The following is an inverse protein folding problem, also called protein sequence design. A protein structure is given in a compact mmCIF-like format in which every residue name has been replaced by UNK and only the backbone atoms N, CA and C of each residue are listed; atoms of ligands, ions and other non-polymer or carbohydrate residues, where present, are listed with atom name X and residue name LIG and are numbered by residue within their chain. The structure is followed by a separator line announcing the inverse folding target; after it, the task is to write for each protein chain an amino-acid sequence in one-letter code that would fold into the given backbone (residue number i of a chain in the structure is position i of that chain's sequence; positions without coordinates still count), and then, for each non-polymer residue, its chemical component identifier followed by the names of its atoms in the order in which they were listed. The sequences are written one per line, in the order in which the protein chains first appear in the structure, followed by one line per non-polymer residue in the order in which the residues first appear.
data_IF_715776866135
#
_entry.id   IF_715776866135
#
_cell.length_a   1.000
_cell.length_b   1.000
_cell.length_c   1.000
_cell.angle_alpha   90.00
_cell.angle_beta   90.00
_cell.angle_gamma   90.00
#
_symmetry.space_group_name_H-M   'P 1'
#
loop_
_entity.id
_entity.type
_entity.pdbx_description
1 polymer ?
#
# COMPACT_ATOMS: atom_id res chain seq x y z
N UNK A 1 -54.95 -35.23 35.90
CA UNK A 1 -54.70 -36.78 36.84
C UNK A 1 -52.68 -36.69 36.96
N UNK A 2 -52.52 -36.57 38.26
CA UNK A 2 -51.60 -37.59 38.64
C UNK A 2 -50.02 -37.27 37.96
N UNK A 3 -49.06 -36.39 37.90
CA UNK A 3 -48.31 -36.63 39.00
C UNK A 3 -46.64 -37.56 39.08
N UNK A 4 -45.64 -36.78 39.13
CA UNK A 4 -44.29 -37.46 39.93
C UNK A 4 -43.16 -37.13 39.05
N UNK A 5 -42.12 -36.17 38.95
CA UNK A 5 -41.09 -36.01 40.01
C UNK A 5 -40.24 -36.98 40.15
N UNK A 6 -38.69 -36.61 40.27
CA UNK A 6 -37.80 -36.70 41.07
C UNK A 6 -36.84 -36.56 40.20
N UNK A 7 -35.48 -35.93 40.21
CA UNK A 7 -35.04 -34.97 40.92
C UNK A 7 -34.06 -36.05 41.74
N UNK A 8 -32.79 -35.40 42.11
CA UNK A 8 -31.10 -35.77 42.64
C UNK A 8 -30.01 -36.38 42.34
N UNK A 9 -28.59 -35.58 42.06
CA UNK A 9 -27.94 -34.65 42.93
C UNK A 9 -26.63 -35.12 42.50
N UNK A 10 -25.72 -33.89 42.67
CA UNK A 10 -24.50 -34.00 42.54
C UNK A 10 -23.74 -34.46 43.98
N UNK A 11 -22.21 -35.25 43.50
CA UNK A 11 -20.80 -34.65 44.82
C UNK A 11 -19.65 -35.38 43.72
N UNK A 12 -18.97 -35.15 43.48
CA UNK A 12 -17.83 -34.31 43.84
C UNK A 12 -17.12 -35.10 45.35
N UNK A 13 -15.62 -35.06 44.57
CA UNK A 13 -14.32 -35.05 45.61
C UNK A 13 -13.33 -36.52 44.93
N UNK A 14 -12.04 -36.59 44.80
CA UNK A 14 -11.11 -35.89 45.12
C UNK A 14 -10.46 -36.95 46.71
N UNK A 15 -9.31 -37.75 46.26
CA UNK A 15 -8.02 -37.26 47.24
C UNK A 15 -7.20 -38.60 47.44
N UNK A 16 -5.79 -38.91 46.88
CA UNK A 16 -4.90 -39.29 47.74
C UNK A 16 -4.38 -40.95 47.80
N UNK A 17 -3.38 -41.17 47.44
CA UNK A 17 -2.08 -40.93 47.67
C UNK A 17 -1.81 -42.33 48.13
N UNK A 18 -0.43 -42.53 47.80
CA UNK A 18 1.07 -43.17 48.41
C UNK A 18 1.31 -44.54 47.89
N UNK A 19 2.59 -44.40 47.57
CA UNK A 19 3.42 -44.98 47.45
C UNK A 19 3.83 -46.50 47.58
N UNK A 20 4.60 -47.36 46.48
CA UNK A 20 5.83 -47.37 46.38
C UNK A 20 6.75 -48.74 46.94
N UNK A 21 7.53 -49.49 45.83
CA UNK A 21 8.83 -50.30 45.83
C UNK A 21 8.74 -51.23 44.95
N UNK A 22 9.47 -51.28 44.21
CA UNK A 22 10.69 -51.70 43.93
C UNK A 22 11.14 -53.38 43.41
N UNK A 23 11.50 -53.64 42.58
CA UNK A 23 12.78 -54.50 42.02
C UNK A 23 12.70 -55.49 40.86
N UNK A 24 13.55 -55.41 39.60
CA UNK A 24 14.89 -56.04 39.55
C UNK A 24 14.27 -57.31 38.86
N UNK A 25 14.55 -57.68 37.53
CA UNK A 25 15.30 -58.69 36.85
C UNK A 25 13.96 -59.91 36.64
N UNK A 26 14.53 -59.65 35.40
CA UNK A 26 15.39 -60.86 34.60
C UNK A 26 14.64 -61.22 33.34
N UNK A 27 15.20 -60.97 32.31
CA UNK A 27 15.10 -61.53 30.89
C UNK A 27 16.44 -60.96 29.89
N UNK A 28 16.71 -62.08 29.67
CA UNK A 28 18.34 -62.46 28.87
C UNK A 28 17.96 -61.90 27.42
N UNK A 29 18.96 -60.87 26.95
CA UNK A 29 19.69 -60.86 25.90
C UNK A 29 19.25 -61.01 24.54
N UNK A 30 18.83 -60.26 23.57
CA UNK A 30 19.52 -60.25 21.80
C UNK A 30 19.77 -58.86 21.58
N UNK A 31 21.28 -58.95 21.32
CA UNK A 31 22.21 -57.48 20.88
C UNK A 31 21.39 -57.10 19.45
N UNK A 32 21.40 -56.09 19.62
CA UNK A 32 21.56 -54.97 18.52
C UNK A 32 22.39 -53.61 18.57
N UNK A 33 23.14 -53.79 17.77
CA UNK A 33 24.41 -52.46 17.81
C UNK A 33 23.84 -51.34 18.07
N UNK A 34 25.07 -50.58 18.82
CA UNK A 34 25.19 -49.30 19.47
C UNK A 34 25.15 -48.60 17.81
N UNK A 35 24.57 -47.32 17.94
CA UNK A 35 25.36 -46.14 16.84
C UNK A 35 25.70 -45.29 17.85
N UNK A 36 26.58 -44.51 17.51
CA UNK A 36 27.16 -43.21 18.26
C UNK A 36 26.33 -42.15 18.44
N UNK A 37 26.11 -41.77 19.41
CA UNK A 37 25.20 -40.47 19.81
C UNK A 37 26.14 -39.03 19.21
N UNK A 38 26.05 -38.66 18.23
CA UNK A 38 26.56 -37.14 17.51
C UNK A 38 26.08 -36.14 18.27
N UNK A 39 26.69 -35.63 19.34
CA UNK A 39 26.36 -34.28 19.90
C UNK A 39 26.00 -33.11 19.01
N UNK A 40 25.09 -32.40 18.37
CA UNK A 40 25.04 -31.63 17.10
C UNK A 40 25.75 -30.28 17.80
N UNK A 41 26.74 -29.60 17.65
CA UNK A 41 27.46 -28.80 18.01
C UNK A 41 26.51 -27.76 16.96
N UNK A 42 25.66 -26.89 17.73
CA UNK A 42 25.45 -25.69 17.37
C UNK A 42 26.05 -24.96 16.78
N UNK A 43 26.32 -24.90 15.28
CA UNK A 43 27.19 -23.44 14.92
C UNK A 43 26.38 -22.12 14.55
N UNK A 44 27.15 -21.27 14.95
CA UNK A 44 26.81 -19.76 14.86
C UNK A 44 25.80 -20.06 13.33
N UNK A 45 24.51 -18.88 13.93
CA UNK A 45 23.43 -18.55 12.51
C UNK A 45 24.29 -17.49 11.65
N UNK A 46 24.20 -18.89 10.24
CA UNK A 46 24.23 -18.44 8.97
C UNK A 46 24.55 -16.83 8.76
N UNK A 47 25.04 -16.10 8.69
CA UNK A 47 24.94 -14.57 8.39
C UNK A 47 24.27 -14.47 6.81
N UNK A 48 23.41 -14.03 6.77
CA UNK A 48 22.69 -13.90 5.14
C UNK A 48 23.02 -13.33 4.44
N UNK A 49 23.73 -13.89 3.28
CA UNK A 49 24.43 -13.71 2.50
C UNK A 49 23.85 -12.39 1.95
N UNK A 50 24.13 -11.52 1.72
CA UNK A 50 23.28 -9.99 1.13
C UNK A 50 24.04 -10.26 -0.02
N UNK A 51 22.95 -10.34 -1.07
CA UNK A 51 23.42 -10.63 -2.55
C UNK A 51 24.36 -9.33 -2.98
N UNK A 52 25.01 -9.49 -3.75
CA UNK A 52 26.51 -8.38 -4.29
C UNK A 52 25.47 -7.63 -4.54
N UNK A 53 26.04 -6.05 -4.35
CA UNK A 53 25.09 -5.07 -4.37
C UNK A 53 25.40 -4.82 -6.22
N UNK A 54 24.03 -4.97 -6.76
CA UNK A 54 24.48 -4.54 -8.55
C UNK A 54 25.41 -3.11 -8.89
N UNK A 55 26.32 -3.11 -9.35
CA UNK A 55 27.76 -2.01 -9.50
C UNK A 55 27.16 -1.18 -10.51
N UNK A 56 26.53 -0.22 -9.59
CA UNK A 56 26.14 1.20 -10.63
C UNK A 56 27.22 2.03 -10.92
N UNK A 57 27.10 2.70 -11.62
CA UNK A 57 27.91 3.89 -11.71
C UNK A 57 27.35 4.63 -11.51
N UNK A 58 27.53 5.36 -9.89
CA UNK A 58 27.29 5.93 -9.03
C UNK A 58 27.50 7.86 -9.68
N UNK A 59 28.56 8.42 -10.23
CA UNK A 59 28.99 9.42 -10.85
C UNK A 59 27.35 9.47 -12.12
N UNK A 60 27.03 8.44 -12.80
CA UNK A 60 26.17 8.80 -14.08
C UNK A 60 24.98 7.95 -13.79
N UNK A 61 24.21 7.62 -12.49
CA UNK A 61 23.14 7.32 -12.09
C UNK A 61 22.62 8.70 -10.78
N UNK A 62 23.55 8.86 -10.14
CA UNK A 62 23.46 9.65 -9.36
C UNK A 62 21.99 9.41 -8.29
N UNK A 63 22.22 8.59 -8.05
CA UNK A 63 21.04 7.77 -7.24
C UNK A 63 20.85 8.69 -6.04
N UNK A 64 19.71 9.18 -5.65
CA UNK A 64 19.45 10.26 -4.40
C UNK A 64 17.90 9.16 -3.61
N UNK A 65 18.35 8.28 -3.03
CA UNK A 65 16.60 7.73 -1.94
C UNK A 65 16.41 8.62 -1.30
N UNK A 66 16.68 9.65 -0.84
CA UNK A 66 16.51 10.65 0.19
C UNK A 66 15.66 11.47 -0.67
N UNK A 67 14.99 11.78 -2.11
CA UNK A 67 14.74 12.60 -2.75
C UNK A 67 12.89 12.05 -2.36
N UNK A 68 12.49 12.94 -2.83
CA UNK A 68 11.01 13.32 -3.07
C UNK A 68 10.23 12.54 -3.96
N UNK A 69 9.61 11.74 -3.52
CA UNK A 69 8.40 10.90 -4.55
C UNK A 69 6.69 12.03 -4.65
N UNK A 70 6.38 11.70 -5.72
CA UNK A 70 4.86 12.08 -6.35
C UNK A 70 4.11 11.02 -6.20
N UNK A 71 2.98 11.51 -5.47
CA UNK A 71 1.69 10.46 -5.30
C UNK A 71 0.60 11.21 -6.34
N UNK A 72 0.62 11.22 -7.18
CA UNK A 72 -0.68 11.54 -7.76
C UNK A 72 -2.09 11.08 -7.79
N UNK A 73 -2.80 12.31 -7.94
CA UNK A 73 -4.22 12.35 -7.43
C UNK A 73 -5.26 12.29 -8.18
N UNK A 74 -5.84 11.37 -8.57
CA UNK A 74 -6.82 11.73 -10.10
C UNK A 74 -8.10 11.59 -9.28
N UNK A 75 -9.37 11.62 -9.81
CA UNK A 75 -10.99 11.65 -9.35
C UNK A 75 -11.44 11.49 -10.83
N UNK A 76 -11.74 12.09 -11.83
CA UNK A 76 -12.81 11.30 -12.97
C UNK A 76 -11.46 11.44 -13.76
N UNK A 77 -11.76 10.38 -15.12
CA UNK A 77 -11.12 10.06 -16.36
C UNK A 77 -12.00 10.87 -17.51
N UNK A 78 -12.62 11.74 -17.53
CA UNK A 78 -13.54 11.66 -18.25
C UNK A 78 -13.69 13.30 -18.67
N UNK A 79 -14.38 13.62 -20.03
CA UNK A 79 -14.71 14.44 -20.62
C UNK A 79 -16.01 15.85 -19.76
N UNK A 80 -15.89 16.85 -20.09
CA UNK A 80 -14.09 17.84 -20.42
C UNK A 80 -13.45 17.90 -19.13
N UNK A 81 -12.39 18.72 -19.35
CA UNK A 81 -11.17 18.62 -18.87
C UNK A 81 -12.11 19.57 -17.47
N UNK A 82 -11.77 19.36 -16.50
CA UNK A 82 -12.43 20.33 -14.99
C UNK A 82 -11.51 20.53 -13.64
N UNK A 83 -11.56 20.59 -12.65
CA UNK A 83 -11.04 20.70 -11.53
C UNK A 83 -10.93 19.55 -11.31
N UNK A 84 -11.94 18.65 -11.34
CA UNK A 84 -11.86 17.20 -10.69
C UNK A 84 -11.44 16.24 -11.75
N UNK A 85 -11.41 16.40 -13.00
CA UNK A 85 -11.58 15.80 -14.25
C UNK A 85 -10.45 15.86 -15.53
N UNK A 86 -9.57 14.95 -15.05
CA UNK A 86 -8.16 14.54 -16.50
C UNK A 86 -9.34 14.35 -17.85
N UNK A 87 -9.08 14.83 -18.35
CA UNK A 87 -9.63 13.83 -19.77
C UNK A 87 -8.66 12.59 -20.42
N UNK A 88 -9.27 11.72 -20.76
CA UNK A 88 -8.82 10.47 -21.31
C UNK A 88 -7.23 10.79 -21.93
N UNK A 89 -7.51 11.87 -23.12
CA UNK A 89 -6.34 12.22 -24.04
C UNK A 89 -5.09 12.50 -22.88
N UNK A 90 -5.58 13.38 -22.07
CA UNK A 90 -4.46 14.17 -20.95
C UNK A 90 -3.87 13.14 -20.08
N UNK A 91 -4.57 12.31 -19.48
CA UNK A 91 -4.43 11.44 -18.74
C UNK A 91 -2.82 10.13 -19.39
N UNK A 92 -3.63 10.24 -20.72
CA UNK A 92 -2.57 9.01 -21.74
C UNK A 92 -1.00 9.93 -21.51
N UNK A 93 -1.30 11.44 -22.02
CA UNK A 93 -0.28 12.37 -21.89
C UNK A 93 0.78 12.29 -20.54
N UNK A 94 -0.09 12.69 -19.70
CA UNK A 94 0.44 12.35 -18.45
C UNK A 94 1.32 10.73 -18.20
N UNK A 95 0.64 9.99 -18.32
CA UNK A 95 1.34 8.17 -18.57
C UNK A 95 2.79 8.61 -19.36
N UNK A 96 2.43 9.29 -20.59
CA UNK A 96 4.07 9.58 -21.30
C UNK A 96 5.24 9.98 -20.85
N UNK A 97 4.71 11.21 -20.52
CA UNK A 97 5.35 12.35 -19.87
C UNK A 97 5.78 11.80 -18.69
N UNK A 98 5.38 10.63 -17.44
CA UNK A 98 5.95 9.88 -16.92
C UNK A 98 7.29 8.85 -17.44
N UNK A 99 6.74 8.20 -18.10
CA UNK A 99 7.38 7.62 -18.62
C UNK A 99 8.48 7.84 -19.14
N UNK A 100 8.49 9.12 -20.09
CA UNK A 100 10.10 9.16 -20.92
C UNK A 100 10.70 9.75 -20.06
N UNK A 101 10.24 10.73 -19.08
CA UNK A 101 11.17 11.36 -17.55
C UNK A 101 11.48 10.74 -16.74
N UNK A 102 11.37 9.08 -17.00
CA UNK A 102 12.26 8.02 -16.30
C UNK A 102 11.34 7.89 -15.21
N UNK A 103 9.99 8.01 -15.03
CA UNK A 103 8.55 8.00 -13.48
C UNK A 103 8.38 6.52 -13.77
N UNK A 104 8.61 5.52 -12.63
CA UNK A 104 8.15 4.04 -12.58
C UNK A 104 6.55 4.17 -11.61
N UNK A 105 6.05 3.73 -12.20
CA UNK A 105 4.39 3.72 -11.27
C UNK A 105 4.87 2.47 -9.70
N UNK A 106 5.08 2.17 -8.44
CA UNK A 106 4.91 1.62 -7.34
C UNK A 106 3.67 1.96 -6.67
N UNK A 107 3.22 0.52 -5.72
CA UNK A 107 2.41 0.54 -5.36
C UNK A 107 2.06 1.64 -4.13
N UNK A 108 0.95 1.83 -3.77
CA UNK A 108 0.87 2.82 -2.60
C UNK A 108 1.72 2.04 -0.99
N UNK A 109 1.18 1.09 -1.02
CA UNK A 109 1.68 0.31 -0.22
C UNK A 109 3.57 -0.08 0.28
N UNK A 110 3.96 0.20 -0.95
CA UNK A 110 5.51 0.00 -1.36
C UNK A 110 5.78 1.13 -0.78
N UNK A 111 5.44 2.48 -1.44
CA UNK A 111 5.74 3.51 -0.64
C UNK A 111 5.87 3.85 0.16
N UNK A 112 4.67 3.32 1.05
CA UNK A 112 4.68 3.90 2.65
C UNK A 112 5.07 2.40 3.57
N UNK A 113 5.85 1.38 3.24
CA UNK A 113 6.58 0.49 3.68
C UNK A 113 8.10 0.48 3.84
N UNK A 114 8.76 1.86 2.07
CA UNK A 114 9.90 1.77 1.57
C UNK A 114 10.29 0.01 0.89
N UNK A 115 9.34 -0.51 0.48
CA UNK A 115 9.53 -1.27 -0.36
C UNK A 115 9.88 -0.83 -2.01
N UNK A 116 10.90 -0.22 -2.15
CA UNK A 116 11.12 0.27 -3.54
C UNK A 116 12.12 -0.65 -4.43
N UNK A 117 11.68 -0.98 -5.39
CA UNK A 117 12.35 -2.16 -6.13
C UNK A 117 12.49 -1.34 -7.50
N UNK A 118 12.30 0.21 -7.74
CA UNK A 118 12.29 0.56 -8.87
C UNK A 118 13.80 0.72 -9.47
N UNK A 119 14.14 0.61 -10.56
CA UNK A 119 15.28 0.58 -11.19
C UNK A 119 15.94 1.35 -11.39
N UNK A 120 17.41 1.51 -11.13
CA UNK A 120 18.57 1.92 -10.78
C UNK A 120 18.21 3.35 -11.87
N UNK A 121 18.07 4.81 -11.49
CA UNK A 121 18.22 5.80 -12.31
C UNK A 121 17.02 6.52 -12.96
N UNK A 122 15.87 5.23 -12.35
CA UNK A 122 14.27 5.78 -12.31
C UNK A 122 14.06 6.08 -10.95
N UNK A 123 12.75 6.93 -11.08
CA UNK A 123 11.96 7.47 -10.00
C UNK A 123 10.62 6.89 -9.68
N UNK A 124 10.43 6.41 -8.52
CA UNK A 124 8.87 6.10 -8.17
C UNK A 124 7.81 6.90 -8.46
N UNK A 125 6.90 6.78 -8.72
CA UNK A 125 5.59 7.43 -8.65
C UNK A 125 4.42 6.54 -8.49
N UNK A 126 3.81 7.34 -7.37
CA UNK A 126 2.31 6.80 -7.20
C UNK A 126 1.27 7.23 -7.50
N UNK A 127 0.20 6.26 -8.21
CA UNK A 127 -1.15 6.74 -9.28
C UNK A 127 -2.11 6.54 -8.14
N UNK A 128 -3.03 7.30 -7.85
CA UNK A 128 -4.09 7.25 -6.75
C UNK A 128 -5.77 8.26 -7.51
N UNK A 129 -6.70 7.32 -7.42
CA UNK A 129 -7.82 7.43 -7.91
C UNK A 129 -8.94 7.63 -6.62
N UNK A 130 -9.39 9.05 -6.67
CA UNK A 130 -10.52 9.12 -5.19
C UNK A 130 -11.69 8.84 -5.99
N UNK A 131 -12.75 8.19 -5.50
CA UNK A 131 -14.41 8.37 -5.01
C UNK A 131 -15.10 6.97 -5.78
N UNK A 132 -13.86 6.14 -6.76
CA UNK A 132 -14.52 5.14 -7.41
C UNK A 132 -15.39 5.22 -8.47
N UNK A 133 -15.28 6.64 -9.31
CA UNK A 133 -16.32 6.81 -10.52
C UNK A 133 -15.93 5.90 -11.16
N UNK A 134 -17.34 6.05 -12.16
CA UNK A 134 -17.46 4.92 -13.13
C UNK A 134 -16.66 4.99 -13.89
N UNK A 135 -15.96 5.99 -14.28
CA UNK A 135 -14.93 6.68 -15.74
C UNK A 135 -13.47 6.20 -15.05
N UNK A 136 -13.20 5.57 -13.87
CA UNK A 136 -12.03 4.91 -13.24
C UNK A 136 -12.04 3.19 -14.09
N UNK A 137 -13.39 2.89 -13.82
CA UNK A 137 -13.27 1.46 -14.20
C UNK A 137 -14.81 1.32 -15.01
N UNK A 138 -14.66 1.51 -16.18
CA UNK A 138 -16.06 1.20 -16.65
C UNK A 138 -16.44 -0.06 -17.78
N UNK A 139 -16.89 -0.69 -17.56
CA UNK A 139 -17.66 -1.95 -18.80
C UNK A 139 -18.77 -1.15 -19.70
N UNK A 140 -18.23 -1.41 -21.00
CA UNK A 140 -18.97 -1.58 -21.93
C UNK A 140 -19.53 -2.50 -22.73
N UNK A 141 -20.82 -2.76 -23.16
CA UNK A 141 -20.88 -3.91 -23.71
C UNK A 141 -20.98 -3.41 -25.36
N UNK A 142 -20.85 -4.04 -26.03
CA UNK A 142 -20.48 -4.70 -27.61
C UNK A 142 -21.81 -4.90 -28.27
N UNK A 143 -22.15 -4.59 -29.35
CA UNK A 143 -23.59 -5.02 -30.25
C UNK A 143 -23.89 -6.18 -30.44
N UNK A 144 -22.46 -7.26 -30.21
CA UNK A 144 -22.63 -8.65 -30.34
C UNK A 144 -22.69 -9.36 -28.50
N UNK A 145 -23.31 -8.49 -27.63
CA UNK A 145 -23.22 -8.67 -26.02
C UNK A 145 -22.34 -9.08 -25.55
N UNK A 146 -21.00 -8.89 -26.02
CA UNK A 146 -19.74 -9.05 -25.24
C UNK A 146 -19.34 -7.75 -24.61
N UNK A 147 -18.95 -8.01 -22.71
CA UNK A 147 -18.66 -6.88 -22.33
C UNK A 147 -17.06 -6.70 -22.22
N UNK A 148 -16.11 -5.15 -22.45
CA UNK A 148 -15.32 -5.18 -22.56
C UNK A 148 -14.91 -4.14 -21.10
N UNK A 149 -13.55 -3.48 -21.10
CA UNK A 149 -13.47 -2.63 -20.19
C UNK A 149 -13.08 -1.34 -21.41
N UNK A 150 -13.61 -0.60 -20.70
CA UNK A 150 -13.92 1.43 -21.80
C UNK A 150 -12.41 1.73 -21.88
N UNK A 151 -11.66 1.73 -23.34
CA UNK A 151 -10.43 1.92 -23.21
C UNK A 151 -9.75 3.18 -22.97
N UNK A 152 -11.47 4.23 -22.42
CA UNK A 152 -11.01 5.46 -21.90
C UNK A 152 -10.93 5.70 -20.63
N UNK A 153 -11.76 4.63 -20.33
CA UNK A 153 -11.54 4.56 -18.65
C UNK A 153 -10.28 4.57 -17.67
N UNK A 154 -9.89 4.49 -16.79
CA UNK A 154 -8.26 4.80 -16.18
C UNK A 154 -8.16 3.14 -16.23
N UNK A 155 -8.57 2.31 -15.69
CA UNK A 155 -8.05 0.97 -15.99
C UNK A 155 -7.79 1.04 -17.31
N UNK A 156 -8.69 0.97 -18.04
CA UNK A 156 -8.39 0.48 -19.53
C UNK A 156 -7.09 1.65 -20.29
N UNK A 157 -6.67 2.71 -19.81
CA UNK A 157 -5.67 3.25 -20.32
C UNK A 157 -4.20 2.53 -19.80
N UNK A 158 -4.55 2.70 -18.47
CA UNK A 158 -3.51 1.92 -17.65
C UNK A 158 -3.03 0.91 -18.13
N UNK A 159 -3.92 -0.22 -18.47
CA UNK A 159 -3.35 -2.09 -19.18
C UNK A 159 -2.96 -1.31 -20.17
N UNK A 160 -3.95 -0.48 -21.25
CA UNK A 160 -3.44 -0.49 -22.64
C UNK A 160 -2.08 0.12 -22.89
N UNK A 161 -1.86 1.24 -21.63
CA UNK A 161 -0.50 1.53 -21.68
C UNK A 161 0.83 0.54 -21.31
N UNK A 162 0.69 -0.30 -20.19
CA UNK A 162 1.52 -1.35 -19.50
C UNK A 162 1.96 -2.37 -20.97
N UNK A 163 0.74 -2.83 -21.59
CA UNK A 163 0.96 -3.52 -22.51
C UNK A 163 1.97 -2.63 -23.67
N UNK A 164 1.58 -2.05 -24.32
CA UNK A 164 3.04 -1.19 -24.65
C UNK A 164 4.26 -0.70 -23.99
N UNK A 165 4.33 -0.51 -22.94
CA UNK A 165 5.21 -0.61 -22.06
C UNK A 165 5.51 -1.14 -21.05
N UNK A 166 6.47 -2.70 -21.13
CA UNK A 166 5.96 -3.70 -20.30
C UNK A 166 6.64 -3.67 -18.65
N UNK A 167 8.07 -2.45 -19.49
CA UNK A 167 8.79 -1.84 -17.91
C UNK A 167 8.22 -0.24 -17.32
N UNK A 168 6.88 -0.02 -18.09
CA UNK A 168 5.82 0.48 -16.91
C UNK A 168 4.90 -0.39 -16.17
N UNK A 169 5.27 -0.40 -15.00
CA UNK A 169 4.24 -1.17 -14.45
C UNK A 169 2.94 -0.92 -13.69
N UNK A 170 2.48 -1.72 -14.44
CA UNK A 170 0.51 -1.70 -13.84
C UNK A 170 0.30 -1.20 -12.26
N UNK A 171 0.85 -0.31 -11.74
CA UNK A 171 0.46 0.19 -10.28
C UNK A 171 -0.47 1.37 -10.32
N UNK A 172 -1.47 1.34 -9.36
CA UNK A 172 -2.36 2.48 -8.94
C UNK A 172 -2.91 1.42 -7.76
N UNK A 173 -4.03 2.70 -7.09
CA UNK A 173 -4.46 2.68 -5.47
C UNK A 173 -6.15 3.39 -6.43
N UNK A 174 -7.06 2.53 -6.21
CA UNK A 174 -8.17 3.00 -6.77
C UNK A 174 -9.07 3.39 -4.90
N UNK A 175 -9.16 4.41 -4.16
CA UNK A 175 -9.78 5.24 -3.60
C UNK A 175 -11.44 4.78 -3.43
N UNK A 176 -11.75 3.84 -3.12
CA UNK A 176 -14.14 3.53 -3.09
C UNK A 176 -14.44 4.07 -1.84
N UNK A 177 -15.73 4.66 -2.55
CA UNK A 177 -16.72 5.07 -1.33
C UNK A 177 -18.46 3.58 -1.82
N UNK A 178 -19.25 3.87 -0.59
CA UNK A 178 -19.99 2.40 -0.83
C UNK A 178 -21.26 3.15 -1.82
N UNK A 179 -21.08 3.70 -2.49
CA UNK A 179 -22.05 4.51 -3.23
C UNK A 179 -22.21 3.71 -4.69
N UNK A 180 -21.92 2.39 -4.81
CA UNK A 180 -21.89 1.45 -5.65
C UNK A 180 -20.36 1.44 -6.58
N UNK A 181 -19.58 1.45 -5.90
CA UNK A 181 -17.75 1.24 -6.31
C UNK A 181 -17.62 1.11 -8.17
N UNK A 182 -17.39 2.46 -8.50
CA UNK A 182 -17.48 2.14 -10.32
C UNK A 182 -18.35 1.85 -11.33
N UNK A 183 -20.16 2.64 -10.15
CA UNK A 183 -21.06 2.92 -11.06
C UNK A 183 -21.98 1.97 -11.13
N UNK A 184 -21.09 0.51 -11.77
CA UNK A 184 -22.08 -0.98 -12.52
C UNK A 184 -22.30 -1.83 -11.25
N UNK A 185 -23.08 -1.88 -10.86
CA UNK A 185 -23.33 -2.72 -9.03
C UNK A 185 -23.11 -4.18 -10.17
N UNK A 186 -23.40 -4.63 -11.44
CA UNK A 186 -23.91 -5.83 -12.03
C UNK A 186 -22.36 -6.12 -11.98
N UNK A 187 -21.27 -5.36 -12.34
CA UNK A 187 -19.76 -5.29 -12.67
C UNK A 187 -18.96 -5.46 -11.76
N UNK A 188 -19.43 -5.10 -10.20
CA UNK A 188 -18.64 -5.03 -9.04
C UNK A 188 -17.85 -5.90 -8.53
N UNK A 189 -18.55 -7.08 -8.74
CA UNK A 189 -17.40 -8.15 -8.20
C UNK A 189 -16.61 -8.15 -9.44
N UNK A 190 -16.43 -8.64 -10.37
CA UNK A 190 -15.62 -8.62 -11.58
C UNK A 190 -14.62 -7.31 -11.34
N UNK A 191 -14.77 -6.65 -11.25
CA UNK A 191 -13.79 -4.88 -11.23
C UNK A 191 -12.85 -5.62 -9.96
N UNK A 192 -13.12 -5.65 -8.72
CA UNK A 192 -12.24 -6.02 -7.63
C UNK A 192 -11.63 -6.84 -7.89
N UNK A 193 -11.87 -8.09 -7.68
CA UNK A 193 -11.40 -9.07 -8.99
C UNK A 193 -10.31 -8.69 -9.61
N UNK A 194 -10.63 -8.04 -10.73
CA UNK A 194 -9.84 -7.92 -11.91
C UNK A 194 -8.51 -6.99 -11.66
N UNK A 195 -8.94 -6.08 -10.68
CA UNK A 195 -7.88 -5.31 -9.93
C UNK A 195 -6.77 -5.55 -9.34
N UNK A 196 -7.23 -6.51 -8.40
CA UNK A 196 -6.24 -7.41 -7.31
C UNK A 196 -5.06 -8.30 -8.28
N UNK A 197 -6.29 -8.94 -9.60
CA UNK A 197 -5.85 -9.73 -10.70
C UNK A 197 -4.40 -9.11 -10.98
N UNK A 198 -4.68 -7.97 -11.42
CA UNK A 198 -4.16 -7.10 -12.33
C UNK A 198 -2.62 -6.54 -11.89
N UNK A 199 -2.73 -6.53 -10.06
CA UNK A 199 -1.56 -5.92 -9.53
C UNK A 199 -1.83 -4.70 -8.97
N UNK A 200 -2.98 -4.12 -9.18
CA UNK A 200 -3.74 -2.63 -9.02
C UNK A 200 -4.23 -2.80 -7.39
N UNK A 201 -4.54 -2.36 -6.45
CA UNK A 201 -5.27 -1.62 -5.42
C UNK A 201 -6.32 -1.18 -4.52
N UNK A 202 -6.88 -1.80 -3.43
CA UNK A 202 -8.25 -0.91 -3.53
C UNK A 202 -8.08 -0.28 -1.83
N UNK A 203 -8.16 1.30 -1.95
CA UNK A 203 -8.06 1.81 -0.71
C UNK A 203 -9.61 2.25 -0.52
N UNK A 204 -9.08 2.51 0.99
CA UNK A 204 -10.70 3.07 1.24
C UNK A 204 -10.73 4.25 1.45
N UNK A 205 -11.81 5.36 0.74
CA UNK A 205 -12.41 6.47 0.84
C UNK A 205 -13.59 6.74 2.13
N UNK A 206 -13.87 6.09 3.11
CA UNK A 206 -15.10 6.34 3.41
C UNK A 206 -16.60 5.84 2.60
N UNK A 207 -17.17 5.03 3.49
CA UNK A 207 -18.61 4.60 3.49
C UNK A 207 -19.37 5.76 2.59
N UNK A 208 -19.14 6.48 3.22
CA UNK A 208 -20.21 8.01 2.56
C UNK A 208 -19.45 9.47 2.19
N UNK A 209 -18.11 9.12 2.39
CA UNK A 209 -17.55 9.86 1.75
C UNK A 209 -17.46 11.08 3.04
N UNK A 210 -17.34 10.75 4.11
CA UNK A 210 -17.46 11.39 5.22
C UNK A 210 -16.78 13.29 5.74
N UNK A 211 -16.72 13.80 5.74
CA UNK A 211 -16.24 15.06 6.40
C UNK A 211 -15.61 14.81 7.95
N UNK A 212 -14.67 14.49 7.51
CA UNK A 212 -14.27 14.15 9.51
C UNK A 212 -14.42 14.99 10.13
N UNK A 213 -14.30 16.69 9.91
CA UNK A 213 -14.32 17.96 10.96
C UNK A 213 -15.61 17.59 11.75
N UNK A 214 -16.50 16.19 11.21
CA UNK A 214 -17.90 16.65 11.79
C UNK A 214 -18.16 15.45 12.21
N UNK A 215 -17.03 14.34 12.14
CA UNK A 215 -17.46 12.88 12.68
C UNK A 215 -16.89 12.92 14.33
N UNK A 216 -17.97 12.05 14.37
CA UNK A 216 -17.37 11.44 16.65
C UNK A 216 -16.16 10.26 16.00
N UNK A 217 -15.95 9.51 17.34
CA UNK A 217 -15.21 8.27 17.48
C UNK A 217 -16.04 6.97 16.38
N UNK A 218 -17.23 7.36 16.84
CA UNK A 218 -18.49 5.88 16.26
C UNK A 218 -18.35 6.32 14.95
N UNK A 219 -18.80 7.30 14.26
CA UNK A 219 -18.82 7.55 13.06
C UNK A 219 -17.74 7.61 12.04
N UNK A 220 -16.52 7.94 12.60
CA UNK A 220 -15.27 7.69 12.06
C UNK A 220 -15.12 5.72 11.81
N UNK A 221 -15.10 5.20 12.84
CA UNK A 221 -15.21 3.48 12.51
C UNK A 221 -16.24 2.99 11.75
N UNK A 222 -17.56 3.11 12.32
CA UNK A 222 -17.98 3.29 11.08
C UNK A 222 -18.05 3.12 9.75
N UNK A 223 -17.74 4.04 9.44
CA UNK A 223 -17.31 4.95 7.93
C UNK A 223 -15.97 3.80 7.36
N UNK A 224 -14.98 3.89 7.71
CA UNK A 224 -13.87 2.88 7.63
C UNK A 224 -14.43 1.59 7.62
N UNK A 225 -15.06 1.00 8.64
CA UNK A 225 -15.26 -0.42 8.58
C UNK A 225 -16.41 -1.02 7.63
N UNK A 226 -16.89 0.03 7.04
CA UNK A 226 -18.02 -0.11 5.82
C UNK A 226 -17.18 -0.59 4.76
N UNK A 227 -16.28 0.23 4.50
CA UNK A 227 -15.52 -0.49 2.97
C UNK A 227 -14.67 -1.61 3.34
N UNK A 228 -14.44 -1.63 4.41
CA UNK A 228 -13.53 -3.26 4.57
C UNK A 228 -14.63 -4.41 4.47
N UNK A 229 -15.79 -3.87 5.12
CA UNK A 229 -17.17 -5.07 4.96
C UNK A 229 -17.62 -5.14 3.41
N UNK A 230 -17.75 -4.11 2.79
CA UNK A 230 -18.05 -4.19 1.20
C UNK A 230 -17.23 -4.91 0.62
N UNK A 231 -15.89 -4.32 0.57
CA UNK A 231 -14.77 -5.34 -0.33
C UNK A 231 -14.52 -6.92 0.45
N UNK A 232 -14.37 -6.99 1.60
CA UNK A 232 -14.45 -8.32 2.19
C UNK A 232 -15.30 -9.49 1.60
N UNK A 233 -16.74 -9.39 1.65
CA UNK A 233 -18.01 -9.84 0.85
C UNK A 233 -17.47 -10.58 -0.65
N UNK A 234 -16.23 -9.90 -1.25
CA UNK A 234 -16.09 -10.50 -2.30
C UNK A 234 -14.76 -10.83 -2.86
N UNK A 235 -13.86 -10.33 -1.89
CA UNK A 235 -12.72 -10.93 -1.62
C UNK A 235 -11.92 -10.34 -0.12
N UNK A 236 -12.45 -11.68 0.81
CA UNK A 236 -12.38 -11.82 1.75
C UNK A 236 -10.93 -12.04 2.43
N UNK A 237 -9.55 -12.26 1.78
CA UNK A 237 -7.63 -12.48 1.68
C UNK A 237 -7.15 -11.12 1.38
N UNK A 238 -8.49 -10.17 0.90
CA UNK A 238 -7.87 -9.13 0.61
C UNK A 238 -7.83 -7.86 1.73
N UNK A 239 -6.62 -7.59 1.92
CA UNK A 239 -6.34 -6.49 3.35
C UNK A 239 -6.70 -4.95 2.52
N UNK A 240 -7.73 -4.39 3.39
CA UNK A 240 -7.29 -2.50 3.02
C UNK A 240 -6.95 -2.22 4.03
N UNK A 241 -5.63 -1.81 3.59
CA UNK A 241 -4.68 -0.87 4.46
C UNK A 241 -4.34 0.87 4.33
N UNK A 242 -5.49 1.16 3.51
CA UNK A 242 -4.94 2.29 2.45
C UNK A 242 -5.61 3.19 2.24
N UNK A 243 -5.73 4.42 3.10
CA UNK A 243 -7.08 6.06 3.28
C UNK A 243 -7.09 7.04 2.74
N UNK A 244 -7.32 7.46 1.49
CA UNK A 244 -7.33 8.99 1.42
C UNK A 244 -8.64 9.61 2.00
N UNK A 245 -8.13 10.88 3.02
CA UNK A 245 -9.14 11.55 3.45
C UNK A 245 -10.13 12.36 2.56
N UNK A 246 -11.26 11.43 2.69
CA UNK A 246 -12.61 12.74 1.85
C UNK A 246 -12.10 13.97 2.26
N UNK A 247 -12.55 15.06 1.34
CA UNK A 247 -11.87 16.45 1.03
C UNK A 247 -10.53 16.66 1.99
N UNK A 248 -9.49 16.00 2.18
CA UNK A 248 -8.22 16.40 2.99
C UNK A 248 -9.18 16.56 4.45
N UNK A 249 -10.01 16.48 4.58
CA UNK A 249 -10.81 16.54 6.39
C UNK A 249 -10.37 15.57 7.65
N UNK A 250 -9.75 16.10 8.32
CA UNK A 250 -9.24 16.01 9.64
C UNK A 250 -10.28 15.60 11.04
N UNK A 251 -10.22 14.90 11.85
CA UNK A 251 -10.87 15.31 13.16
C UNK A 251 -10.65 16.10 13.89
N UNK A 252 -11.50 17.43 14.21
CA UNK A 252 -10.94 19.10 14.88
C UNK A 252 -10.38 18.61 16.16
N UNK A 253 -10.95 17.51 16.75
CA UNK A 253 -10.42 16.67 18.27
C UNK A 253 -9.47 16.01 17.79
N UNK A 254 -7.94 16.38 18.32
CA UNK A 254 -6.75 15.34 17.75
C UNK A 254 -6.85 14.16 18.31
N UNK A 255 -7.51 13.55 19.83
CA UNK A 255 -7.68 12.44 20.23
C UNK A 255 -8.52 11.82 19.14
N UNK A 256 -8.88 11.81 18.20
CA UNK A 256 -10.34 11.09 17.37
C UNK A 256 -8.85 10.54 16.62
N UNK A 257 -7.77 11.16 15.79
CA UNK A 257 -7.02 11.03 15.12
C UNK A 257 -6.49 9.32 14.67
N UNK A 258 -6.13 8.98 16.06
CA UNK A 258 -5.89 7.46 15.86
C UNK A 258 -6.59 6.61 15.69
N UNK A 259 -8.00 6.78 15.36
CA UNK A 259 -9.22 6.23 14.81
C UNK A 259 -9.09 6.36 13.33
N UNK A 260 -8.41 6.75 12.69
CA UNK A 260 -7.90 7.12 11.37
C UNK A 260 -7.14 6.05 11.11
N UNK A 261 -6.34 5.31 11.92
CA UNK A 261 -5.22 4.57 11.96
C UNK A 261 -5.89 3.31 11.87
N UNK A 262 -6.42 3.05 12.95
CA UNK A 262 -6.96 1.51 13.65
C UNK A 262 -8.34 1.79 14.23
N UNK A 263 -9.17 0.90 14.43
CA UNK A 263 -10.55 0.68 15.00
C UNK A 263 -11.11 -0.91 14.74
N UNK A 264 -12.37 -0.37 15.24
CA UNK A 264 -13.35 -2.03 15.36
C UNK A 264 -14.59 -1.41 15.20
N UNK A 265 -15.66 -1.65 14.49
CA UNK A 265 -17.20 -1.48 14.34
C UNK A 265 -17.82 -2.69 13.89
N UNK A 266 -18.69 -3.39 14.49
CA UNK A 266 -19.18 -4.74 14.71
C UNK A 266 -18.76 -5.73 14.00
N UNK A 267 -17.24 -5.92 14.99
CA UNK A 267 -16.54 -6.58 14.56
C UNK A 267 -15.51 -7.14 13.35
N UNK A 268 -15.52 -5.82 12.57
CA UNK A 268 -14.82 -5.65 11.45
C UNK A 268 -13.81 -4.55 12.31
N UNK A 269 -12.57 -4.92 12.21
CA UNK A 269 -11.45 -4.48 12.02
C UNK A 269 -10.83 -3.90 11.31
N UNK A 270 -9.84 -2.76 11.61
CA UNK A 270 -8.89 -2.11 10.20
C UNK A 270 -7.87 -1.45 10.59
N UNK A 271 -6.72 -1.63 9.95
CA UNK A 271 -5.57 -0.78 10.27
C UNK A 271 -5.01 -0.55 8.99
N UNK A 272 -4.99 1.10 8.82
CA UNK A 272 -3.90 2.23 7.72
C UNK A 272 -2.55 2.27 8.03
N UNK A 273 -1.66 1.58 6.91
CA UNK A 273 -0.40 1.94 6.54
C UNK A 273 -0.36 3.07 6.03
N UNK A 274 -0.91 3.04 5.60
CA UNK A 274 -0.63 4.99 4.94
C UNK A 274 -2.14 5.76 4.93
N UNK A 275 -2.27 7.03 4.75
CA UNK A 275 -3.39 7.96 5.09
C UNK A 275 -2.66 8.55 4.42
N UNK A 276 -3.34 9.13 3.05
CA UNK A 276 -3.32 10.36 2.37
C UNK A 276 -4.08 11.56 2.09
N UNK A 277 -3.36 12.36 2.76
CA UNK A 277 -3.72 14.45 2.51
C UNK A 277 -4.50 14.79 0.97
N UNK A 278 -5.02 15.55 1.00
CA UNK A 278 -5.02 16.46 -0.24
C UNK A 278 -3.93 17.56 -0.74
N UNK A 279 -4.07 17.52 -2.47
CA UNK A 279 -3.19 18.13 -2.96
C UNK A 279 -2.02 19.47 -2.71
N UNK A 280 -1.16 18.99 -2.93
CA UNK A 280 -0.05 20.07 -1.96
C UNK A 280 1.10 20.32 -2.40
N UNK A 281 1.58 18.98 -2.44
CA UNK A 281 3.26 18.67 -3.10
C UNK A 281 4.05 17.39 -2.97
N UNK A 282 5.23 16.68 -3.89
CA UNK A 282 5.37 15.92 -3.66
C UNK A 282 6.40 15.85 -1.98
N UNK A 283 5.75 14.31 -2.17
CA UNK A 283 6.44 14.01 -0.63
C UNK A 283 7.85 12.98 -0.15
N UNK A 284 7.87 12.92 1.13
CA UNK A 284 9.43 12.80 1.52
C UNK A 284 9.85 11.40 1.01
N UNK A 285 11.12 10.87 1.06
CA UNK A 285 11.21 9.21 0.77
C UNK A 285 10.98 8.71 1.99
N UNK A 286 10.69 7.85 1.64
CA UNK A 286 10.03 6.89 2.86
C UNK A 286 11.27 6.36 4.13
N UNK A 287 12.69 6.86 3.77
CA UNK A 287 13.56 6.31 4.29
C UNK A 287 14.04 8.21 4.96
N UNK A 288 13.19 8.75 5.18
CA UNK A 288 13.16 10.09 5.45
C UNK A 288 12.83 10.60 6.84
N UNK A 289 13.63 10.89 7.54
CA UNK A 289 13.01 11.39 9.27
C UNK A 289 11.49 12.06 9.40
N UNK A 290 11.84 12.86 8.29
CA UNK A 290 10.00 13.48 8.77
C UNK A 290 8.73 13.04 7.89
N UNK A 291 9.46 11.86 7.54
CA UNK A 291 8.29 10.98 6.46
C UNK A 291 7.14 10.50 7.61
N UNK A 292 5.73 10.33 7.36
CA UNK A 292 4.85 10.26 8.01
C UNK A 292 3.81 9.21 7.32
N UNK A 293 4.09 8.07 6.98
CA UNK A 293 3.02 7.37 6.40
C UNK A 293 1.53 7.85 6.72
N UNK A 294 0.99 8.09 7.76
CA UNK A 294 -0.01 8.72 8.05
C UNK A 294 -0.54 10.16 8.04
N UNK A 295 0.48 10.56 7.10
CA UNK A 295 0.20 11.82 6.65
C UNK A 295 0.61 12.34 4.83
N UNK A 296 0.44 11.71 4.28
CA UNK A 296 1.43 11.20 3.05
C UNK A 296 0.30 12.82 2.22
N UNK A 297 1.81 13.58 1.87
CA UNK A 297 0.83 14.50 0.83
C UNK A 297 0.55 13.63 -0.64
N UNK A 298 -0.02 14.67 -1.78
CA UNK A 298 -0.35 14.05 -2.98
C UNK A 298 -0.14 15.41 -3.86
N UNK A 299 -0.28 15.00 -5.06
CA UNK A 299 -0.10 16.31 -5.80
C UNK A 299 -1.34 15.92 -6.67
N UNK A 300 -2.30 17.09 -7.13
CA UNK A 300 -3.24 17.09 -8.26
C UNK A 300 -2.84 16.83 -9.58
N UNK A 301 -3.46 15.73 -10.22
CA UNK A 301 -2.15 15.30 -11.48
C UNK A 301 -3.58 16.27 -12.97
N UNK A 302 -3.08 17.49 -13.07
CA UNK A 302 -3.79 18.80 -13.56
C UNK A 302 -2.33 19.31 -13.91
N UNK A 303 -3.16 20.37 -15.52
CA UNK A 303 -1.79 21.70 -15.70
C UNK A 303 -2.98 22.61 -15.69
N UNK A 304 -4.36 22.65 -15.49
CA UNK A 304 -5.36 23.43 -15.57
C UNK A 304 -4.74 24.53 -14.24
N UNK A 305 -3.95 25.60 -14.61
CA UNK A 305 -3.53 26.54 -14.26
C UNK A 305 -4.82 27.26 -12.88
N UNK A 306 -6.23 27.48 -13.64
CA UNK A 306 -6.85 28.36 -12.40
C UNK A 306 -7.02 27.23 -11.26
N UNK A 307 -6.57 26.01 -11.00
CA UNK A 307 -6.50 25.26 -9.79
C UNK A 307 -5.43 24.71 -9.17
N UNK A 308 -4.32 24.78 -10.04
CA UNK A 308 -3.19 24.12 -9.78
C UNK A 308 -2.24 24.77 -10.10
N UNK A 309 -2.18 26.37 -10.31
CA UNK A 309 -1.07 26.96 -10.46
C UNK A 309 0.32 26.81 -9.64
N UNK A 310 1.57 26.12 -9.91
CA UNK A 310 2.68 26.49 -9.30
C UNK A 310 2.86 25.25 -8.48
N UNK A 311 1.57 24.20 -8.28
CA UNK A 311 1.19 23.21 -7.36
C UNK A 311 0.88 21.59 -8.57
N UNK A 312 0.86 21.69 -9.77
CA UNK A 312 0.23 20.65 -10.62
C UNK A 312 1.24 19.67 -10.52
N UNK A 313 0.71 18.52 -11.77
CA UNK A 313 2.07 17.69 -12.27
C UNK A 313 2.90 18.28 -12.61
N UNK A 314 3.01 19.07 -13.46
CA UNK A 314 3.93 19.53 -14.79
C UNK A 314 4.94 20.73 -13.85
N UNK A 315 3.92 21.44 -13.08
CA UNK A 315 4.97 22.20 -12.20
C UNK A 315 6.04 21.58 -11.50
N UNK A 316 5.43 20.41 -11.48
CA UNK A 316 6.78 19.68 -9.92
C UNK A 316 7.67 18.81 -10.45
N UNK A 317 6.93 18.92 -11.88
CA UNK A 317 8.17 17.66 -13.10
C UNK A 317 9.19 18.81 -13.31
N UNK A 318 8.80 20.27 -13.68
CA UNK A 318 9.42 21.62 -13.93
C UNK A 318 10.30 21.65 -12.30
N UNK A 319 10.21 21.58 -11.89
CA UNK A 319 10.75 22.08 -10.17
C UNK A 319 11.68 20.91 -10.12
N UNK A 320 11.49 19.83 -10.38
CA UNK A 320 12.73 18.33 -9.97
C UNK A 320 13.89 18.39 -11.03
N UNK A 321 13.48 19.48 -12.37
CA UNK A 321 14.50 19.22 -13.64
C UNK A 321 15.53 20.49 -13.29
N UNK A 322 14.71 21.91 -12.60
CA UNK A 322 15.59 22.90 -12.52
C UNK A 322 16.74 22.81 -11.41
N UNK A 323 16.12 21.15 -10.29
CA UNK A 323 16.98 20.84 -8.91
C UNK A 323 16.31 22.14 -8.11
N UNK A 324 15.22 22.89 -8.09
CA UNK A 324 14.92 23.07 -7.12
C UNK A 324 13.70 22.51 -5.77
N UNK A 325 13.67 21.50 -6.10
CA UNK A 325 13.04 19.86 -5.29
C UNK A 325 13.96 19.06 -5.57
N UNK A 326 14.49 18.10 -4.68
CA UNK A 326 15.20 16.72 -4.59
C UNK A 326 13.88 15.59 -5.15
N UNK A 327 14.50 15.56 -5.96
CA UNK A 327 13.91 14.37 -6.98
C UNK A 327 14.66 13.32 -6.16
N UNK A 328 13.59 11.95 -6.18
CA UNK A 328 14.38 10.14 -5.81
C UNK A 328 14.73 10.34 -6.98
N UNK A 329 15.64 9.27 -6.60
CA UNK A 329 16.46 8.56 -8.19
C UNK A 329 17.13 7.13 -7.12
N UNK A 330 16.67 5.88 -7.80
CA UNK A 330 16.51 5.12 -7.34
C UNK A 330 17.83 4.26 -7.62
N UNK A 331 18.81 3.48 -7.09
CA UNK A 331 20.28 2.90 -7.22
C UNK A 331 19.97 1.71 -7.95
N UNK A 332 18.16 0.68 -7.52
CA UNK A 332 17.69 -0.31 -7.87
C UNK A 332 18.01 -1.39 -7.03
N UNK A 333 18.67 -1.61 -5.74
CA UNK A 333 18.69 -2.47 -5.24
C UNK A 333 17.82 -2.06 -3.75
N UNK A 334 16.58 -2.79 -3.46
CA UNK A 334 15.64 -2.67 -2.73
C UNK A 334 16.42 -3.02 -1.26
N UNK A 335 17.82 -3.60 -1.35
CA UNK A 335 18.52 -3.77 -0.23
C UNK A 335 18.90 -3.12 0.57
N UNK A 336 19.46 -1.99 -0.47
CA UNK A 336 20.43 -0.40 -0.32
C UNK A 336 19.60 0.75 -0.16
N UNK A 337 20.37 1.37 0.57
CA UNK A 337 20.08 3.31 0.25
C UNK A 337 20.95 4.05 0.13
N UNK A 338 20.87 4.25 -1.23
CA UNK A 338 21.70 5.04 -1.81
C UNK A 338 22.24 6.85 -1.89
N UNK A 339 22.59 7.43 -1.27
CA UNK A 339 22.17 9.16 -0.92
C UNK A 339 23.62 9.35 -1.27
N UNK A 340 23.63 11.51 -1.63
CA UNK A 340 24.79 11.80 -1.70
C UNK A 340 25.22 12.03 -0.28
N UNK A 341 26.62 11.86 0.16
CA UNK A 341 26.81 12.37 1.79
C UNK A 341 26.32 13.48 2.39
N UNK A 342 25.66 14.70 1.50
CA UNK A 342 25.05 15.87 2.01
C UNK A 342 23.47 15.51 2.68
N UNK A 343 23.07 14.15 2.08
CA UNK A 343 21.77 13.70 2.20
C UNK A 343 21.80 13.06 3.70
N UNK A 344 22.92 12.20 4.02
CA UNK A 344 22.70 11.26 5.28
C UNK A 344 21.96 11.88 6.07
N UNK A 345 22.50 12.94 6.60
CA UNK A 345 21.77 13.53 7.61
C UNK A 345 20.63 13.71 8.20
N UNK A 346 19.63 13.44 6.73
CA UNK A 346 17.74 13.41 6.49
C UNK A 346 17.46 12.19 6.88
N UNK A 347 18.35 11.16 6.28
CA UNK A 347 17.88 9.74 7.23
C UNK A 347 17.05 9.25 8.51
N UNK A 348 16.27 8.55 8.57
CA UNK A 348 16.44 7.58 10.12
C UNK A 348 16.64 6.23 9.75
N UNK A 349 17.35 6.26 10.74
CA UNK A 349 18.23 4.98 10.69
C UNK A 349 16.46 3.45 10.98
N UNK A 350 15.66 3.89 11.81
CA UNK A 350 14.45 3.17 12.18
C UNK A 350 14.07 2.68 10.95
N UNK A 351 13.83 4.04 9.32
CA UNK A 351 13.14 3.93 8.68
C UNK A 351 13.78 2.85 7.33
N UNK A 352 15.36 3.26 7.28
CA UNK A 352 16.01 2.75 6.61
C UNK A 352 15.96 0.84 7.10
N UNK A 353 15.89 0.67 8.30
CA UNK A 353 15.69 -1.06 8.62
C UNK A 353 16.64 -1.71 8.55
N UNK A 354 16.42 -3.05 7.86
CA UNK A 354 17.92 -3.71 7.62
C UNK A 354 18.31 -3.15 6.51
N UNK A 355 17.95 -2.14 5.45
CA UNK A 355 18.88 -1.52 4.27
C UNK A 355 20.15 -1.26 4.57
N UNK A 356 21.26 -1.43 4.35
CA UNK A 356 22.84 -0.99 4.13
C UNK A 356 22.66 0.55 3.38
N UNK A 357 23.12 1.48 4.22
CA UNK A 357 23.07 2.47 3.81
C UNK A 357 24.47 3.07 3.47
N UNK A 358 24.39 3.03 1.41
CA UNK A 358 25.60 3.90 0.73
C UNK A 358 25.09 5.38 0.62
N UNK A 359 26.63 5.69 0.74
CA UNK A 359 26.81 7.08 0.58
C UNK A 359 27.93 7.09 -0.38
N UNK A 360 28.23 8.50 -0.83
CA UNK A 360 29.11 8.93 -1.89
C UNK A 360 29.40 10.16 -2.22
N UNK A 361 30.33 11.22 -2.58
CA UNK A 361 30.80 12.22 -2.89
C UNK A 361 30.06 12.39 -4.66
N UNK A 362 29.33 13.99 -4.98
CA UNK A 362 28.79 14.18 -6.83
C UNK A 362 30.59 14.71 -6.61
N UNK A 363 30.90 14.50 -7.66
CA UNK A 363 32.52 14.85 -8.81
C UNK A 363 31.46 16.05 -9.84
N UNK A 364 32.39 17.05 -9.40
CA UNK A 364 32.39 18.50 -10.15
C UNK A 364 32.23 18.04 -11.36
#
# INVERSE_FOLDING_TARGET
MKTNEKLIAMAIAAMIGITGCNSSASQNTVKETEKPIVQEVVTPEEAQIQEPIKEIDLQQVKPNEAGQIMVLMYHHIAEPEAEWARTPENFRRDLEVLYEKGYRPISLKDYATGNITTEAGYTPVVLTFDDGRQNNFNMLQKENGEWIIDPDSAVGILEKFHEEHPDFPMKATFFINDNIPFGQKEHLEFKLKYLIEKGLDIGNHTATHVDFTKADADRIQKELAGIVNLVGKVLPDYRIDTLALPFGSKPKDKSLMSYLEKGIHEGITYQNIAILEVGWDPYKSPYHKDFNSLAIHRVRASDLEKYVKGVGLYDWLTQFEKGSRIRYVSDGDPNTVTVPEKYQEVLDPNKVGERSIRTYTIEE
#
